data_IF_132129444520
#
_entry.id   IF_132129444520
#
_cell.length_a   1.000
_cell.length_b   1.000
_cell.length_c   1.000
_cell.angle_alpha   90.00
_cell.angle_beta   90.00
_cell.angle_gamma   90.00
#
_symmetry.space_group_name_H-M   'P 1'
#
loop_
_entity.id
_entity.type
_entity.pdbx_description
1 polymer ?
#
# COMPACT_ATOMS: atom_id res chain seq x y z
N UNK A 1 9.77 -10.21 -8.88
CA UNK A 1 8.96 -9.68 -9.29
C UNK A 1 9.12 -8.60 -9.47
N UNK A 2 8.74 -7.42 -10.71
CA UNK A 2 8.71 -6.47 -10.78
C UNK A 2 7.74 -5.81 -10.00
N UNK A 3 7.68 -4.89 -9.13
CA UNK A 3 6.67 -3.99 -8.12
C UNK A 3 6.38 -2.95 -8.42
N UNK A 4 5.20 -2.79 -9.18
CA UNK A 4 4.95 -1.20 -9.19
C UNK A 4 4.05 -0.28 -8.44
N UNK A 5 4.40 0.19 -8.19
CA UNK A 5 3.51 1.37 -6.80
C UNK A 5 2.21 1.68 -7.08
N UNK A 6 1.28 1.78 -6.54
CA UNK A 6 -0.10 2.40 -6.80
C UNK A 6 0.02 4.07 -6.11
N UNK A 7 -0.30 4.51 -7.74
CA UNK A 7 -0.26 6.10 -7.83
C UNK A 7 -1.78 6.73 -7.39
N UNK A 8 -2.16 8.21 -7.05
CA UNK A 8 -3.84 8.07 -7.15
C UNK A 8 -4.60 7.95 -8.59
N UNK A 9 -4.33 7.49 -9.79
CA UNK A 9 -4.86 7.53 -10.48
C UNK A 9 -5.07 5.62 -10.62
N UNK A 10 -3.99 4.50 -10.10
CA UNK A 10 -4.36 3.54 -10.31
C UNK A 10 -5.13 3.41 -9.14
N UNK A 11 -4.83 3.61 -7.71
CA UNK A 11 -5.87 3.33 -6.39
C UNK A 11 -7.27 3.48 -6.83
N UNK A 12 -7.57 4.82 -7.53
CA UNK A 12 -8.89 4.66 -8.07
C UNK A 12 -9.46 4.08 -9.14
N UNK A 13 -8.67 3.80 -9.85
CA UNK A 13 -9.08 2.43 -10.90
C UNK A 13 -9.32 1.50 -10.10
N UNK A 14 -8.74 1.05 -9.38
CA UNK A 14 -8.64 -0.58 -8.35
C UNK A 14 -10.38 -0.44 -7.44
N UNK A 15 -10.15 0.84 -6.79
CA UNK A 15 -11.33 0.74 -6.25
C UNK A 15 -13.05 0.97 -6.85
N UNK A 16 -12.79 1.24 -8.24
CA UNK A 16 -13.73 1.35 -8.94
C UNK A 16 -13.99 -0.33 -9.53
N UNK A 17 -12.69 -0.58 -9.98
CA UNK A 17 -12.85 -2.44 -10.30
C UNK A 17 -13.24 -3.02 -9.18
N UNK A 18 -12.84 -2.81 -7.99
CA UNK A 18 -13.66 -3.97 -7.01
C UNK A 18 -15.03 -2.99 -5.94
N UNK A 19 -15.65 -2.41 -6.84
CA UNK A 19 -16.59 -1.56 -6.06
C UNK A 19 -16.63 -1.23 -5.24
N UNK A 20 -15.40 -1.11 -4.47
CA UNK A 20 -14.41 -0.30 -3.13
C UNK A 20 -14.69 1.37 -2.86
N UNK A 21 -15.63 1.67 -2.14
CA UNK A 21 -16.11 3.10 -1.78
C UNK A 21 -15.22 3.35 -0.47
N UNK A 22 -14.21 4.22 -0.49
CA UNK A 22 -13.50 4.03 1.68
C UNK A 22 -14.44 4.83 1.80
N UNK A 23 -14.56 4.39 3.20
CA UNK A 23 -15.55 4.71 4.58
C UNK A 23 -14.35 5.47 5.51
N UNK A 24 -15.32 6.79 5.85
CA UNK A 24 -14.45 7.22 7.09
C UNK A 24 -15.59 6.19 8.25
N UNK A 25 -16.57 5.79 8.47
CA UNK A 25 -17.14 4.96 9.31
C UNK A 25 -15.89 3.89 10.19
N UNK A 26 -15.31 3.26 9.16
CA UNK A 26 -14.26 2.25 9.33
C UNK A 26 -12.76 3.10 9.65
N UNK A 27 -12.66 4.05 9.03
CA UNK A 27 -11.15 4.92 9.05
C UNK A 27 -10.27 4.52 8.32
N UNK A 28 -10.97 4.42 7.05
CA UNK A 28 -9.98 4.12 5.98
C UNK A 28 -9.68 5.37 5.11
N UNK A 29 -8.16 5.50 5.12
CA UNK A 29 -8.03 6.43 3.55
C UNK A 29 -6.52 5.61 3.31
N UNK A 30 -6.27 5.77 1.84
CA UNK A 30 -6.07 5.17 0.90
C UNK A 30 -4.99 5.73 0.80
N UNK A 31 -3.18 5.21 0.92
CA UNK A 31 -2.01 6.09 0.14
C UNK A 31 -2.07 5.81 -0.89
N UNK A 32 -1.93 7.31 -1.72
CA UNK A 32 -1.54 7.30 -3.04
C UNK A 32 -0.40 7.61 -3.35
N UNK A 33 0.88 7.73 -2.46
CA UNK A 33 1.89 8.78 -2.81
C UNK A 33 3.19 7.76 -2.64
N UNK A 34 3.85 7.08 -3.91
CA UNK A 34 4.79 5.97 -3.33
C UNK A 34 5.54 6.13 -2.90
N UNK A 35 6.36 7.80 -2.75
CA UNK A 35 7.32 8.29 -1.67
C UNK A 35 7.03 8.16 -0.48
N UNK A 36 6.02 8.80 0.06
CA UNK A 36 5.35 7.96 1.50
C UNK A 36 5.58 6.54 1.79
N UNK A 37 4.78 5.66 1.24
CA UNK A 37 5.22 4.23 1.32
C UNK A 37 6.91 3.61 1.43
N UNK A 38 6.95 4.02 0.64
CA UNK A 38 8.72 4.09 0.69
C UNK A 38 9.30 4.28 1.73
N UNK A 39 9.26 5.65 2.10
CA UNK A 39 9.76 6.21 3.46
C UNK A 39 9.06 5.27 4.65
N UNK A 40 7.77 5.06 4.23
CA UNK A 40 7.26 4.18 5.84
C UNK A 40 8.19 2.69 5.77
N UNK A 41 8.51 2.14 5.04
CA UNK A 41 8.90 0.96 4.50
C UNK A 41 10.58 1.12 5.55
N UNK A 42 11.32 1.99 4.85
CA UNK A 42 12.74 2.58 4.74
C UNK A 42 12.62 2.52 6.59
N UNK A 43 12.05 3.17 6.89
CA UNK A 43 11.98 4.02 8.38
C UNK A 43 11.58 2.62 10.13
N UNK A 44 10.58 2.17 9.00
CA UNK A 44 10.39 0.65 9.55
C UNK A 44 11.24 -0.63 9.53
N UNK A 45 12.82 -0.29 8.95
CA UNK A 45 14.12 -0.76 8.87
C UNK A 45 13.76 -2.52 8.56
N UNK A 46 12.43 -3.03 7.42
CA UNK A 46 12.16 -3.91 6.78
C UNK A 46 13.07 -4.37 6.13
N UNK A 47 13.77 -5.60 6.46
CA UNK A 47 14.67 -6.45 5.46
C UNK A 47 14.29 -7.51 4.64
N UNK A 48 15.11 -7.45 3.66
CA UNK A 48 14.67 -8.53 2.64
C UNK A 48 14.64 -10.21 3.36
N UNK A 49 13.71 -10.88 2.83
CA UNK A 49 13.25 -12.20 3.77
C UNK A 49 12.73 -11.82 5.19
N UNK A 50 12.07 -10.81 5.69
CA UNK A 50 11.56 -10.95 6.99
C UNK A 50 10.01 -10.70 7.12
N UNK A 51 9.57 -11.65 8.28
CA UNK A 51 8.04 -11.81 8.46
C UNK A 51 7.47 -10.49 8.88
N UNK A 52 6.43 -9.89 7.96
CA UNK A 52 5.64 -8.88 8.11
C UNK A 52 4.58 -8.84 8.35
N UNK A 53 3.99 -8.04 9.32
CA UNK A 53 2.12 -8.59 9.53
C UNK A 53 1.98 -7.03 9.18
N UNK A 54 1.15 -6.55 8.14
CA UNK A 54 0.44 -6.00 7.43
C UNK A 54 -0.92 -5.67 8.33
N UNK A 55 -1.39 -4.54 8.74
CA UNK A 55 -2.77 -4.52 9.71
C UNK A 55 -3.42 -3.27 8.75
N UNK A 56 -4.75 -3.77 7.96
CA UNK A 56 -5.22 -2.63 7.08
C UNK A 56 -4.97 -2.40 5.83
N UNK A 57 -4.21 -3.61 4.94
CA UNK A 57 -3.88 -2.73 3.54
C UNK A 57 -4.35 -2.19 2.93
N UNK A 58 -5.92 -2.01 2.84
CA UNK A 58 -6.69 -1.00 2.35
C UNK A 58 -6.51 -1.97 0.70
N UNK A 59 -6.08 -1.14 -0.29
CA UNK A 59 -6.15 -1.12 -1.43
C UNK A 59 -4.88 -2.08 -2.02
N UNK A 60 -3.58 -1.86 -0.61
CA UNK A 60 -2.27 -2.47 -1.01
C UNK A 60 -0.98 -1.58 -1.37
N UNK A 61 -1.39 -0.29 -1.11
CA UNK A 61 -0.01 0.18 -1.82
C UNK A 61 0.93 0.16 -0.63
N UNK A 62 0.85 0.02 0.53
CA UNK A 62 1.88 -0.07 1.84
C UNK A 62 2.37 -1.87 1.40
N UNK A 63 1.61 -2.96 1.13
CA UNK A 63 2.01 -4.59 0.78
C UNK A 63 2.64 -4.41 -0.20
N UNK A 64 2.54 -3.46 -1.59
CA UNK A 64 3.41 -3.47 -2.31
C UNK A 64 5.01 -2.81 -1.94
N UNK A 65 4.93 -1.58 -1.52
CA UNK A 65 6.41 -1.28 -0.93
C UNK A 65 6.87 -2.61 0.06
N UNK A 66 6.29 -2.76 0.93
CA UNK A 66 6.96 -3.91 1.68
C UNK A 66 7.80 -5.07 0.78
N UNK A 67 6.92 -5.59 -0.26
CA UNK A 67 7.33 -6.60 -1.37
C UNK A 67 8.18 -6.20 -2.19
N UNK A 68 8.83 -4.64 -2.33
CA UNK A 68 9.40 -4.08 -3.09
C UNK A 68 10.55 -4.44 -2.67
N UNK A 69 10.64 -3.90 -0.64
CA UNK A 69 11.75 -4.87 0.00
C UNK A 69 12.57 -5.70 0.04
N UNK A 70 11.94 -6.76 -0.25
CA UNK A 70 12.41 -8.19 -0.54
C UNK A 70 11.34 -9.39 0.19
#
# INVERSE_FOLDING_TARGET
>A
MPVTLLGAAEVRALAADLDVTPTKKLGQNFVVDANTVRKIVHLAGVQAGEHVVEVGPGLGSLTLAILEAG
#
